data_IF_521756872108
#
_entry.id   IF_521756872108
#
_cell.length_a   1.000
_cell.length_b   1.000
_cell.length_c   1.000
_cell.angle_alpha   90.00
_cell.angle_beta   90.00
_cell.angle_gamma   90.00
#
_symmetry.space_group_name_H-M   'P 1'
#
loop_
_entity.id
_entity.type
_entity.pdbx_description
1 polymer ?
#
# COMPACT_ATOMS: atom_id res chain seq x y z
N UNK A 1 -35.09 36.53 20.68
CA UNK A 1 -34.59 35.40 19.34
C UNK A 1 -33.51 36.58 18.55
N UNK A 2 -32.64 36.84 18.46
CA UNK A 2 -31.79 37.35 17.48
C UNK A 2 -30.53 36.52 17.06
N UNK A 3 -30.55 35.95 15.63
CA UNK A 3 -29.43 35.26 15.36
C UNK A 3 -28.01 35.65 14.76
N UNK A 4 -26.91 35.33 15.57
CA UNK A 4 -25.70 36.30 15.96
C UNK A 4 -25.14 35.57 14.25
N UNK A 5 -25.13 36.07 13.58
CA UNK A 5 -23.81 35.90 11.81
C UNK A 5 -22.93 35.62 12.00
N UNK A 6 -22.27 34.44 11.35
CA UNK A 6 -20.53 34.16 11.22
C UNK A 6 -20.79 34.63 10.34
N UNK A 7 -19.50 35.68 10.30
CA UNK A 7 -18.94 36.29 9.30
C UNK A 7 -17.45 36.10 8.68
N UNK A 8 -17.20 34.60 7.98
CA UNK A 8 -16.02 34.38 7.08
C UNK A 8 -15.65 35.09 6.10
N UNK A 9 -14.62 36.00 6.31
CA UNK A 9 -14.37 36.46 5.58
C UNK A 9 -12.70 35.66 4.96
N UNK A 10 -13.04 35.87 3.48
CA UNK A 10 -11.74 35.00 2.88
C UNK A 10 -10.84 35.83 2.99
N UNK A 11 -9.33 34.64 3.17
CA UNK A 11 -8.21 35.33 2.92
C UNK A 11 -7.68 34.13 1.80
N UNK A 12 -7.01 34.38 0.81
CA UNK A 12 -6.31 33.89 -0.35
C UNK A 12 -5.29 33.95 0.20
N UNK A 13 -5.17 31.91 0.74
CA UNK A 13 -4.03 31.74 0.91
C UNK A 13 -3.34 30.65 -0.48
N UNK A 14 -2.51 31.41 -1.33
CA UNK A 14 -2.04 30.43 -2.41
C UNK A 14 -1.60 29.27 -2.26
N UNK A 15 -1.96 28.86 -3.44
CA UNK A 15 -1.47 27.26 -3.42
C UNK A 15 0.01 27.17 -3.12
N UNK A 16 0.17 26.65 -2.18
CA UNK A 16 1.67 26.24 -1.74
C UNK A 16 2.35 24.81 -2.63
N UNK A 17 2.51 25.09 -3.96
CA UNK A 17 3.25 24.32 -5.07
C UNK A 17 4.26 23.88 -3.89
N UNK A 18 3.98 21.78 -4.30
CA UNK A 18 5.14 21.01 -3.64
C UNK A 18 6.51 21.61 -4.67
N UNK A 19 7.34 21.83 -3.69
CA UNK A 19 8.60 22.42 -4.53
C UNK A 19 9.22 20.95 -4.11
N UNK A 20 9.98 20.38 -5.28
CA UNK A 20 11.21 19.81 -5.19
C UNK A 20 11.63 18.06 -4.92
N UNK A 21 11.26 17.41 -5.79
CA UNK A 21 11.27 16.35 -6.77
C UNK A 21 13.38 16.43 -6.54
N UNK A 22 13.69 16.06 -5.80
CA UNK A 22 15.30 15.02 -5.96
C UNK A 22 15.27 14.10 -4.15
N UNK A 23 15.70 13.16 -4.22
CA UNK A 23 16.27 12.67 -5.58
C UNK A 23 16.51 11.07 -4.91
N UNK A 24 16.52 10.01 -6.16
CA UNK A 24 16.58 9.00 -6.46
C UNK A 24 17.45 7.69 -5.87
N UNK A 25 17.05 6.73 -4.97
CA UNK A 25 18.23 5.80 -4.45
C UNK A 25 18.04 5.96 -2.74
N UNK A 26 16.63 6.05 -2.12
CA UNK A 26 16.57 5.19 -0.86
C UNK A 26 17.14 3.93 -0.91
N UNK A 27 18.22 3.13 -1.08
CA UNK A 27 18.21 1.94 -0.81
C UNK A 27 17.48 1.43 -0.29
N UNK A 28 16.60 0.49 -0.51
CA UNK A 28 16.05 -0.02 0.21
C UNK A 28 17.02 -0.98 1.45
N UNK A 29 16.39 -1.12 3.01
CA UNK A 29 17.09 -1.89 3.39
C UNK A 29 16.76 -3.52 2.93
N UNK A 30 15.87 -3.62 2.47
CA UNK A 30 15.03 -5.23 1.98
C UNK A 30 15.83 -5.87 0.82
N UNK A 31 15.94 -6.81 0.73
CA UNK A 31 16.81 -7.71 0.06
C UNK A 31 16.02 -8.37 -0.76
N UNK A 32 15.07 -7.43 -1.55
CA UNK A 32 14.09 -7.57 -2.47
C UNK A 32 14.67 -7.69 -3.77
N UNK A 33 15.45 -7.47 -4.34
CA UNK A 33 15.95 -7.71 -5.38
C UNK A 33 16.08 -8.57 -6.19
N UNK A 34 14.80 -8.89 -5.99
CA UNK A 34 14.45 -10.63 -6.72
C UNK A 34 13.46 -10.43 -7.77
N UNK A 35 12.61 -9.06 -6.82
CA UNK A 35 11.26 -8.73 -7.48
C UNK A 35 11.29 -7.25 -8.01
N UNK A 36 11.76 -6.99 -9.16
CA UNK A 36 12.50 -5.29 -8.78
C UNK A 36 10.97 -4.87 -9.56
N UNK A 37 10.19 -5.18 -10.08
CA UNK A 37 9.20 -4.43 -10.94
C UNK A 37 8.31 -4.82 -9.86
N UNK A 38 7.83 -5.73 -8.75
CA UNK A 38 6.42 -5.79 -8.12
C UNK A 38 7.26 -4.71 -6.75
N UNK A 39 8.73 -5.16 -6.58
CA UNK A 39 8.60 -3.97 -5.47
C UNK A 39 8.22 -2.68 -5.83
N UNK A 40 8.99 -2.07 -7.07
CA UNK A 40 8.65 -0.47 -7.52
C UNK A 40 6.74 -0.56 -7.46
N UNK A 41 6.22 -1.52 -7.80
CA UNK A 41 4.70 -1.13 -7.42
C UNK A 41 4.22 -1.30 -6.42
N UNK A 42 4.68 -1.98 -5.71
CA UNK A 42 4.12 -1.32 -3.89
C UNK A 42 4.76 -0.43 -3.48
N UNK A 43 5.84 0.04 -3.58
CA UNK A 43 6.02 1.40 -3.22
C UNK A 43 5.04 2.19 -3.98
N UNK A 44 4.42 2.14 -5.04
CA UNK A 44 3.70 3.36 -5.33
C UNK A 44 2.17 3.03 -4.50
N UNK A 45 1.82 2.02 -3.74
CA UNK A 45 0.42 1.89 -3.30
C UNK A 45 0.30 3.10 -1.75
N UNK A 46 1.45 3.67 -1.72
CA UNK A 46 0.99 5.40 -1.40
C UNK A 46 0.31 6.47 -1.92
N UNK A 47 0.54 6.20 -2.93
CA UNK A 47 0.09 7.61 -4.00
C UNK A 47 -0.56 7.34 -4.90
N UNK A 48 -0.70 5.83 -5.38
CA UNK A 48 -1.43 5.28 -6.44
C UNK A 48 -2.58 4.28 -6.14
N UNK A 49 -4.01 4.74 -6.38
CA UNK A 49 -5.15 4.08 -6.20
C UNK A 49 -5.14 2.50 -6.62
N UNK A 50 -4.85 2.78 -7.64
CA UNK A 50 -4.80 1.65 -8.50
C UNK A 50 -4.09 0.56 -8.16
N UNK A 51 -2.87 0.60 -7.59
CA UNK A 51 -1.57 -0.17 -7.25
C UNK A 51 -2.19 -0.93 -6.19
N UNK A 52 -2.46 0.43 -5.19
CA UNK A 52 -3.31 -0.54 -3.80
C UNK A 52 -4.45 -1.30 -4.37
N UNK A 53 -5.23 -1.20 -5.26
CA UNK A 53 -6.41 -2.21 -5.49
C UNK A 53 -6.08 -3.33 -6.19
N UNK A 54 -4.64 -3.19 -7.21
CA UNK A 54 -3.99 -4.45 -7.27
C UNK A 54 -3.66 -5.28 -6.21
N UNK A 55 -2.65 -4.51 -5.15
CA UNK A 55 -1.97 -5.31 -4.49
C UNK A 55 -3.36 -6.64 -3.09
N UNK A 56 -4.45 -5.88 -3.19
CA UNK A 56 -5.51 -6.28 -2.30
C UNK A 56 -6.69 -7.34 -3.40
N UNK A 57 -6.44 -7.30 -4.57
CA UNK A 57 -6.67 -7.89 -5.73
C UNK A 57 -6.00 -9.31 -5.62
N UNK A 58 -4.50 -9.24 -5.20
CA UNK A 58 -3.29 -10.21 -5.34
C UNK A 58 -3.35 -10.71 -3.71
N UNK A 59 -4.05 -9.68 -3.30
CA UNK A 59 -4.42 -10.95 -1.59
C UNK A 59 -5.49 -11.98 -1.96
N UNK A 60 -6.64 -11.12 -2.28
CA UNK A 60 -7.38 -12.16 -2.51
C UNK A 60 -7.58 -13.58 -3.34
N UNK A 61 -6.53 -13.18 -4.30
CA UNK A 61 -6.75 -14.44 -5.24
C UNK A 61 -5.48 -15.20 -5.17
N UNK A 62 -4.51 -14.59 -3.86
CA UNK A 62 -3.39 -15.18 -3.42
C UNK A 62 -3.46 -16.92 -3.19
N UNK A 63 -4.71 -17.22 -2.77
CA UNK A 63 -4.65 -18.67 -2.05
C UNK A 63 -5.26 -20.02 -3.41
N UNK A 64 -6.23 -18.96 -4.56
CA UNK A 64 -7.41 -19.45 -5.72
C UNK A 64 -6.17 -19.83 -7.02
N UNK A 65 -5.02 -18.79 -7.25
CA UNK A 65 -4.06 -18.56 -8.45
C UNK A 65 -2.78 -19.62 -8.04
N UNK A 66 -1.91 -20.25 -8.68
CA UNK A 66 -0.79 -20.35 -8.91
C UNK A 66 0.52 -19.09 -9.07
N UNK A 67 1.03 -18.75 -8.30
CA UNK A 67 2.11 -17.52 -7.80
C UNK A 67 3.29 -17.91 -8.28
N UNK A 68 3.42 -19.53 -8.30
CA UNK A 68 4.78 -19.89 -8.01
C UNK A 68 5.73 -19.51 -9.39
N UNK A 69 5.52 -19.32 -10.52
CA UNK A 69 6.36 -18.78 -11.62
C UNK A 69 6.28 -16.99 -11.86
N UNK A 70 5.39 -16.81 -10.58
CA UNK A 70 4.72 -15.04 -11.32
C UNK A 70 6.32 -14.07 -10.36
N UNK A 71 6.92 -13.32 -11.32
CA UNK A 71 7.90 -12.77 -10.26
C UNK A 71 7.29 -11.56 -9.50
N UNK A 72 6.66 -11.87 -8.04
CA UNK A 72 5.69 -10.99 -7.05
C UNK A 72 6.29 -11.50 -5.67
N UNK A 73 6.83 -10.38 -5.08
CA UNK A 73 6.75 -10.45 -3.67
C UNK A 73 6.22 -11.10 -3.02
N UNK A 74 6.31 -12.45 -2.19
CA UNK A 74 4.85 -13.27 -1.40
C UNK A 74 4.41 -12.03 -0.11
N UNK A 75 3.01 -12.75 0.21
CA UNK A 75 2.61 -12.14 1.39
C UNK A 75 3.09 -11.83 2.69
N UNK A 76 3.79 -13.19 3.22
CA UNK A 76 4.78 -13.45 3.87
C UNK A 76 5.43 -12.31 4.03
N UNK A 77 6.29 -11.37 3.40
CA UNK A 77 7.30 -10.59 3.06
C UNK A 77 6.37 -8.92 2.86
N UNK A 78 5.36 -9.04 2.95
CA UNK A 78 4.79 -7.58 2.95
C UNK A 78 4.88 -6.38 3.88
N UNK A 79 4.51 -7.36 5.33
CA UNK A 79 4.56 -6.34 6.42
C UNK A 79 6.01 -5.82 6.71
N UNK A 80 7.21 -6.99 6.48
CA UNK A 80 8.35 -6.34 6.23
C UNK A 80 8.56 -5.76 5.28
N UNK A 81 8.53 -5.60 4.22
CA UNK A 81 8.35 -4.65 2.94
C UNK A 81 8.13 -3.14 3.71
N UNK A 82 7.38 -2.96 4.62
CA UNK A 82 6.57 -1.54 4.98
C UNK A 82 7.35 -1.47 6.13
N UNK A 83 7.82 -2.20 6.81
CA UNK A 83 8.76 -1.31 7.63
C UNK A 83 9.84 -1.10 7.18
N UNK A 84 10.74 -1.97 5.70
CA UNK A 84 11.85 -1.56 5.39
C UNK A 84 11.87 -0.34 4.87
N UNK A 85 10.88 0.63 4.86
CA UNK A 85 10.62 1.64 3.50
C UNK A 85 10.44 2.63 4.32
N UNK A 86 10.88 4.40 3.65
CA UNK A 86 10.03 5.31 4.61
C UNK A 86 8.79 5.92 3.74
N UNK A 87 7.66 5.93 4.25
CA UNK A 87 6.60 6.31 4.01
C UNK A 87 6.24 7.63 4.22
N UNK A 88 5.75 8.54 3.75
CA UNK A 88 4.82 9.60 3.70
C UNK A 88 3.81 9.25 4.92
N UNK A 89 3.01 8.47 5.33
CA UNK A 89 2.71 8.10 6.67
C UNK A 89 2.61 6.23 6.77
N UNK A 90 3.63 6.42 7.82
CA UNK A 90 4.08 5.10 8.13
C UNK A 90 3.01 4.07 8.60
N UNK A 91 2.21 4.90 9.76
CA UNK A 91 1.44 3.86 10.49
C UNK A 91 -0.11 3.58 9.47
N UNK A 92 -0.09 4.24 8.39
CA UNK A 92 -1.36 3.69 7.47
C UNK A 92 -0.87 3.28 6.72
N UNK A 93 0.72 2.85 6.37
CA UNK A 93 1.45 1.67 5.18
C UNK A 93 1.34 0.25 5.80
N UNK A 94 1.58 0.55 7.30
CA UNK A 94 1.93 -0.55 8.17
C UNK A 94 -0.01 -1.38 8.46
N UNK A 95 -0.59 -0.68 8.52
CA UNK A 95 -2.24 -0.81 8.52
C UNK A 95 -2.36 -1.10 7.16
N UNK A 96 -2.57 -0.72 5.60
CA UNK A 96 -2.55 -1.31 4.33
C UNK A 96 -1.49 -2.57 4.41
N UNK A 97 -0.54 -3.38 4.17
CA UNK A 97 0.68 -4.21 4.09
C UNK A 97 0.13 -5.48 5.39
N UNK A 98 -0.32 -4.91 6.61
CA UNK A 98 -0.60 -6.19 7.67
C UNK A 98 -2.14 -6.65 6.89
N UNK A 99 -2.99 -5.77 6.69
CA UNK A 99 -4.57 -6.27 5.92
C UNK A 99 -4.59 -6.63 4.81
N UNK A 100 -3.69 -6.62 3.91
CA UNK A 100 -3.55 -7.49 2.64
C UNK A 100 -2.60 -8.78 2.94
N UNK A 101 -1.78 -8.62 3.99
CA UNK A 101 -1.28 -10.21 4.63
C UNK A 101 -2.65 -11.15 5.00
N UNK A 102 -2.99 -10.17 5.72
CA UNK A 102 -3.92 -11.45 6.92
C UNK A 102 -5.27 -11.91 5.57
N UNK A 103 -5.71 -10.71 4.46
CA UNK A 103 -6.39 -11.16 3.48
C UNK A 103 -5.66 -12.60 2.70
N UNK A 104 -4.64 -12.27 1.88
CA UNK A 104 -4.33 -13.60 1.81
C UNK A 104 -4.20 -14.53 2.21
N UNK A 105 -3.69 -14.78 3.70
CA UNK A 105 -3.39 -15.69 4.40
C UNK A 105 -4.52 -16.66 4.40
N UNK A 106 -5.79 -15.95 4.91
CA UNK A 106 -7.26 -16.14 4.93
C UNK A 106 -7.46 -16.17 3.26
N UNK A 107 -7.51 -15.98 2.18
CA UNK A 107 -7.56 -16.79 0.99
C UNK A 107 -6.91 -18.09 0.54
N UNK A 108 -5.97 -18.16 1.03
CA UNK A 108 -4.83 -19.37 1.13
C UNK A 108 -6.10 -20.80 2.06
N UNK A 109 -6.10 -20.03 3.04
CA UNK A 109 -7.05 -21.26 4.08
C UNK A 109 -8.45 -21.44 3.41
N UNK A 110 -8.97 -20.79 3.32
CA UNK A 110 -9.98 -20.76 2.12
C UNK A 110 -10.39 -22.32 0.97
N UNK A 111 -9.46 -22.38 0.36
CA UNK A 111 -9.47 -23.48 -0.46
C UNK A 111 -8.93 -24.51 0.24
N UNK A 112 -8.57 -25.02 1.18
CA UNK A 112 -8.41 -26.04 1.94
C UNK A 112 -9.87 -26.79 2.52
N UNK A 113 -10.85 -26.04 1.92
CA UNK A 113 -12.04 -26.75 2.83
C UNK A 113 -13.05 -27.18 1.62
N UNK A 114 -13.09 -28.71 1.95
CA UNK A 114 -14.03 -29.15 1.26
C UNK A 114 -15.75 -28.91 1.46
N UNK A 115 -16.37 -28.90 1.00
CA UNK A 115 -18.32 -28.00 1.85
C UNK A 115 -18.33 -29.01 2.19
N UNK A 116 -19.30 -28.38 3.39
CA UNK A 116 -20.17 -29.09 4.05
C UNK A 116 -21.77 -29.23 3.44
#
# INVERSE_FOLDING_TARGET
MTLQQVRIESLLAEPVLPERAAGWGASCACDDSVWPDHHDRLLRVETDLDELVELLEMAVTWGELDWSRSAVVPPHRWVDFALCHSWADPARMERIFSLATDVAARSAAGTGAPGV
#
